data_IF_834981416660
#
_entry.id   IF_834981416660
#
_cell.length_a   1.000
_cell.length_b   1.000
_cell.length_c   1.000
_cell.angle_alpha   90.00
_cell.angle_beta   90.00
_cell.angle_gamma   90.00
#
_symmetry.space_group_name_H-M   'P 1'
#
loop_
_entity.id
_entity.type
_entity.pdbx_description
1 polymer ?
#
# COMPACT_ATOMS: atom_id res chain seq x y z
N UNK A 1 -29.06 11.50 -65.10
CA UNK A 1 -27.17 11.38 -65.52
C UNK A 1 -26.85 12.72 -64.26
N UNK A 2 -26.70 11.84 -62.91
CA UNK A 2 -25.92 12.93 -61.90
C UNK A 2 -26.40 14.71 -60.95
N UNK A 3 -26.58 14.21 -59.99
CA UNK A 3 -26.90 15.11 -58.68
C UNK A 3 -25.82 16.26 -58.76
N UNK A 4 -25.89 17.32 -57.75
CA UNK A 4 -27.40 17.93 -57.64
C UNK A 4 -26.97 19.78 -56.89
N UNK A 5 -27.58 20.40 -56.99
CA UNK A 5 -27.69 21.37 -55.66
C UNK A 5 -27.08 22.62 -55.63
N UNK A 6 -27.66 24.05 -55.74
CA UNK A 6 -27.77 24.99 -54.48
C UNK A 6 -28.95 25.75 -53.87
N UNK A 7 -28.93 25.62 -52.86
CA UNK A 7 -30.14 27.05 -52.06
C UNK A 7 -29.47 27.00 -50.80
N UNK A 8 -28.93 28.32 -50.27
CA UNK A 8 -28.40 29.14 -49.36
C UNK A 8 -29.92 29.53 -48.28
N UNK A 9 -29.14 29.71 -47.00
CA UNK A 9 -30.27 29.98 -46.04
C UNK A 9 -29.54 29.80 -44.73
N UNK A 10 -28.38 30.38 -43.63
CA UNK A 10 -28.81 30.18 -42.52
C UNK A 10 -29.59 30.80 -41.77
N UNK A 11 -29.64 29.89 -40.61
CA UNK A 11 -30.47 30.02 -39.32
C UNK A 11 -29.39 30.02 -38.49
N UNK A 12 -29.32 30.94 -37.60
CA UNK A 12 -28.25 30.84 -36.08
C UNK A 12 -29.43 30.60 -35.05
N UNK A 13 -28.59 29.60 -34.66
CA UNK A 13 -29.74 28.82 -32.93
C UNK A 13 -28.30 29.55 -32.39
N UNK A 14 -28.31 30.01 -30.97
CA UNK A 14 -27.36 29.81 -30.11
C UNK A 14 -27.09 28.27 -29.97
N UNK A 15 -25.80 27.57 -30.07
CA UNK A 15 -24.93 26.78 -29.11
C UNK A 15 -24.45 27.68 -28.04
N UNK A 16 -24.76 27.48 -26.64
CA UNK A 16 -24.12 27.54 -25.24
C UNK A 16 -23.18 26.62 -25.63
N UNK A 17 -21.86 27.18 -26.21
CA UNK A 17 -20.58 26.69 -26.17
C UNK A 17 -20.42 26.08 -24.32
N UNK A 18 -20.62 24.87 -24.15
CA UNK A 18 -20.68 24.18 -23.06
C UNK A 18 -18.95 24.01 -22.58
N UNK A 19 -17.80 24.57 -22.67
CA UNK A 19 -16.63 24.65 -22.72
C UNK A 19 -16.88 23.05 -22.00
N UNK A 20 -16.79 21.96 -22.13
CA UNK A 20 -16.25 20.92 -21.47
C UNK A 20 -14.83 20.84 -20.75
N UNK A 21 -14.26 21.25 -20.02
CA UNK A 21 -13.40 21.24 -19.27
C UNK A 21 -12.96 19.73 -19.56
N UNK A 22 -11.61 19.62 -20.42
CA UNK A 22 -11.06 18.23 -20.42
C UNK A 22 -11.08 17.67 -19.16
N UNK A 23 -11.86 16.32 -18.85
CA UNK A 23 -11.37 15.54 -17.66
C UNK A 23 -10.29 15.30 -17.95
N UNK A 24 -9.08 15.85 -16.73
CA UNK A 24 -7.61 15.29 -16.98
C UNK A 24 -7.86 13.95 -16.33
N UNK A 25 -7.19 13.18 -17.23
CA UNK A 25 -6.30 11.89 -17.16
C UNK A 25 -6.75 11.51 -15.92
N UNK A 26 -7.30 10.53 -15.00
CA UNK A 26 -7.34 10.14 -13.99
C UNK A 26 -5.77 10.13 -13.52
N UNK A 27 -5.50 10.36 -12.56
CA UNK A 27 -4.10 10.28 -11.34
C UNK A 27 -3.61 8.61 -11.60
N UNK A 28 -2.47 8.73 -12.63
CA UNK A 28 -2.16 7.18 -12.44
C UNK A 28 -1.51 7.12 -10.88
N UNK A 29 -2.47 6.56 -9.85
CA UNK A 29 -2.13 5.96 -8.77
C UNK A 29 -1.24 4.57 -8.80
N UNK A 30 -0.64 3.95 -10.50
CA UNK A 30 0.20 3.12 -10.35
C UNK A 30 1.38 2.59 -9.25
N UNK A 31 1.91 3.67 -9.02
CA UNK A 31 3.07 3.03 -8.06
C UNK A 31 2.62 2.81 -6.92
N UNK A 32 1.68 3.16 -6.64
CA UNK A 32 0.60 3.18 -5.02
C UNK A 32 0.34 1.75 -5.04
N UNK A 33 0.01 1.20 -5.84
CA UNK A 33 -0.74 -0.31 -6.83
C UNK A 33 -0.44 -1.46 -5.26
N UNK A 34 -1.48 -2.08 -4.52
CA UNK A 34 -0.86 -2.93 -3.37
C UNK A 34 0.22 -3.62 -3.92
N UNK A 35 0.91 -4.07 -3.21
CA UNK A 35 1.70 -5.59 -3.44
C UNK A 35 0.36 -6.43 -2.96
N UNK A 36 0.60 -7.49 -4.10
CA UNK A 36 0.48 -8.50 -4.59
C UNK A 36 0.75 -9.81 -3.60
N UNK A 37 0.32 -9.65 -2.46
CA UNK A 37 0.57 -10.46 -0.64
C UNK A 37 -0.52 -11.27 -0.81
N UNK A 38 -0.77 -12.50 -0.66
CA UNK A 38 -1.74 -13.48 -0.13
C UNK A 38 -0.88 -14.27 1.01
N UNK A 39 -2.46 -14.62 1.70
CA UNK A 39 -2.40 -15.66 2.75
C UNK A 39 -3.87 -16.24 3.09
N UNK A 40 -3.82 -17.47 4.01
CA UNK A 40 -4.86 -18.16 3.76
C UNK A 40 -4.76 -18.77 5.56
N UNK A 41 -5.81 -18.66 6.26
CA UNK A 41 -6.03 -18.68 7.72
C UNK A 41 -7.45 -19.50 7.91
N UNK A 42 -8.00 -20.65 9.04
CA UNK A 42 -9.12 -20.93 9.12
C UNK A 42 -9.35 -21.21 10.13
N UNK A 43 -10.18 -21.16 11.46
CA UNK A 43 -10.10 -20.95 12.54
C UNK A 43 -11.51 -21.95 12.77
N UNK A 44 -11.33 -22.93 12.93
CA UNK A 44 -12.60 -24.19 13.18
C UNK A 44 -13.17 -24.52 14.79
N UNK A 45 -14.24 -24.12 14.79
CA UNK A 45 -14.40 -24.11 16.35
C UNK A 45 -14.90 -25.69 16.82
N UNK A 46 -15.35 -26.21 17.71
CA UNK A 46 -15.57 -27.84 18.38
C UNK A 46 -17.15 -28.18 17.41
N UNK A 47 -17.97 -27.07 17.24
CA UNK A 47 -19.19 -27.54 16.21
C UNK A 47 -18.53 -28.55 14.97
N UNK A 48 -17.18 -28.31 14.83
CA UNK A 48 -16.63 -29.06 12.99
C UNK A 48 -15.63 -29.29 13.13
N UNK A 49 -14.96 -29.67 14.30
CA UNK A 49 -13.62 -30.55 14.88
C UNK A 49 -14.27 -32.04 14.64
N UNK A 50 -13.50 -33.29 14.51
CA UNK A 50 -13.30 -34.31 15.09
C UNK A 50 -13.64 -34.35 16.88
N UNK A 51 -12.52 -33.51 17.40
CA UNK A 51 -12.33 -34.07 18.83
C UNK A 51 -13.99 -33.48 19.89
N UNK A 52 -14.68 -33.03 19.07
CA UNK A 52 -16.07 -32.17 19.50
C UNK A 52 -15.46 -31.12 20.65
N UNK A 53 -14.37 -30.67 20.74
CA UNK A 53 -13.68 -29.98 22.21
C UNK A 53 -12.38 -29.26 21.60
N UNK A 54 -12.14 -28.13 22.19
CA UNK A 54 -11.41 -27.28 21.88
C UNK A 54 -11.72 -26.40 20.01
N UNK A 55 -10.54 -25.65 19.67
CA UNK A 55 -11.05 -25.30 18.39
C UNK A 55 -9.18 -25.64 17.61
N UNK A 56 -9.21 -26.19 16.15
CA UNK A 56 -8.14 -26.04 14.89
C UNK A 56 -7.94 -24.47 14.50
N UNK A 57 -6.55 -24.22 14.89
CA UNK A 57 -6.16 -23.54 13.08
C UNK A 57 -5.10 -24.01 12.61
N UNK A 58 -5.62 -23.39 11.26
CA UNK A 58 -4.66 -23.63 10.19
C UNK A 58 -3.93 -22.25 9.80
N UNK A 59 -2.57 -22.21 9.89
CA UNK A 59 -1.80 -21.15 9.51
C UNK A 59 -1.04 -20.98 7.94
N UNK A 60 -1.05 -20.35 7.49
CA UNK A 60 -0.44 -20.06 6.09
C UNK A 60 -0.12 -19.24 5.41
N UNK A 61 0.59 -18.37 6.06
CA UNK A 61 0.93 -17.42 5.55
C UNK A 61 1.90 -17.24 4.20
N UNK A 62 1.84 -16.51 3.00
CA UNK A 62 2.48 -16.56 1.54
C UNK A 62 3.38 -15.68 1.35
N UNK A 63 4.47 -15.53 2.32
CA UNK A 63 5.98 -14.53 2.76
C UNK A 63 7.15 -14.77 1.78
N UNK A 64 7.95 -14.15 1.70
CA UNK A 64 9.45 -14.26 0.89
C UNK A 64 10.09 -14.95 1.55
N UNK A 65 11.13 -16.47 0.75
CA UNK A 65 11.58 -17.09 1.22
C UNK A 65 13.44 -16.46 1.71
N UNK A 66 13.20 -15.38 1.26
CA UNK A 66 14.72 -14.43 1.26
C UNK A 66 14.58 -13.23 1.87
N UNK A 67 15.58 -12.75 2.59
CA UNK A 67 15.46 -10.99 2.90
C UNK A 67 14.46 -11.05 4.27
N UNK A 68 14.37 -9.80 4.29
CA UNK A 68 13.84 -9.18 6.27
C UNK A 68 12.42 -9.47 6.02
N UNK A 69 11.36 -10.03 5.31
CA UNK A 69 10.07 -10.71 5.29
C UNK A 69 10.26 -11.86 5.23
N UNK A 70 11.02 -12.54 5.36
CA UNK A 70 11.62 -14.17 5.75
C UNK A 70 11.05 -14.53 7.72
N UNK A 71 10.24 -15.46 7.18
CA UNK A 71 9.85 -15.90 8.71
C UNK A 71 11.01 -17.26 9.52
N UNK A 72 10.88 -16.86 10.75
CA UNK A 72 12.03 -17.89 11.34
C UNK A 72 10.80 -18.44 12.24
N UNK A 73 11.05 -19.39 12.81
CA UNK A 73 10.44 -20.05 13.84
C UNK A 73 11.30 -19.84 15.03
N UNK A 74 10.53 -19.47 16.52
CA UNK A 74 11.04 -19.46 17.68
C UNK A 74 9.55 -19.86 18.74
N UNK A 75 10.74 -20.65 19.75
CA UNK A 75 9.53 -20.55 21.35
C UNK A 75 10.47 -19.52 22.01
N UNK A 76 9.66 -18.96 22.84
CA UNK A 76 9.97 -17.76 23.66
C UNK A 76 9.31 -18.45 25.08
N UNK A 77 10.30 -19.00 26.48
CA UNK A 77 9.80 -19.47 27.65
C UNK A 77 10.91 -18.14 28.49
N UNK A 78 9.45 -17.72 29.30
CA UNK A 78 9.96 -16.82 30.85
C UNK A 78 9.18 -18.14 31.65
N UNK A 79 10.18 -18.87 32.80
CA UNK A 79 9.33 -19.76 33.77
C UNK A 79 7.85 -18.92 34.49
N UNK A 80 6.95 -19.15 34.39
CA UNK A 80 5.93 -19.11 35.31
C UNK A 80 4.94 -17.33 34.41
N UNK A 81 5.94 -17.14 33.27
CA UNK A 81 5.35 -15.65 32.46
C UNK A 81 4.64 -16.34 31.31
N UNK A 82 5.41 -16.63 30.81
CA UNK A 82 5.44 -16.78 29.06
C UNK A 82 5.71 -18.10 28.45
N UNK A 83 4.74 -18.64 27.56
CA UNK A 83 5.21 -19.74 27.07
C UNK A 83 4.65 -19.67 25.18
N UNK A 84 5.35 -19.48 24.44
CA UNK A 84 5.01 -19.13 23.15
C UNK A 84 5.83 -19.60 21.96
N UNK A 85 4.86 -20.28 21.34
CA UNK A 85 5.68 -20.82 20.02
C UNK A 85 5.31 -20.47 18.78
N UNK A 86 5.79 -20.12 17.57
CA UNK A 86 5.44 -20.33 16.25
C UNK A 86 6.58 -19.56 15.38
N UNK A 87 5.85 -18.33 14.86
CA UNK A 87 7.20 -17.50 13.59
C UNK A 87 7.50 -16.17 13.87
N UNK A 88 8.51 -15.73 13.73
CA UNK A 88 8.44 -14.14 13.55
C UNK A 88 9.42 -13.74 12.29
N UNK A 89 9.13 -13.09 12.11
CA UNK A 89 9.90 -11.60 10.72
C UNK A 89 11.35 -11.71 11.74
N UNK A 90 12.20 -12.03 10.25
CA UNK A 90 13.94 -12.16 10.81
C UNK A 90 14.27 -10.50 11.49
N UNK A 91 14.70 -10.30 12.42
CA UNK A 91 14.88 -9.36 13.50
C UNK A 91 14.42 -8.66 14.26
N UNK A 92 13.07 -9.22 14.27
CA UNK A 92 11.85 -8.72 14.72
C UNK A 92 11.47 -9.84 16.46
N UNK A 93 10.92 -9.07 17.38
CA UNK A 93 10.79 -9.74 18.57
C UNK A 93 9.86 -10.41 18.94
N UNK A 94 9.58 -11.67 19.65
CA UNK A 94 8.23 -11.88 19.69
C UNK A 94 8.15 -12.93 19.15
N UNK A 95 6.78 -13.30 18.90
CA UNK A 95 6.37 -14.27 18.32
C UNK A 95 4.88 -13.90 17.12
N UNK A 96 4.83 -13.49 15.78
CA UNK A 96 3.99 -12.86 15.21
C UNK A 96 2.78 -14.10 14.97
N UNK A 97 2.93 -14.99 14.29
CA UNK A 97 2.10 -16.24 13.87
C UNK A 97 2.54 -17.41 15.44
N UNK A 98 1.51 -18.24 16.09
CA UNK A 98 1.60 -18.89 16.92
C UNK A 98 0.49 -19.32 17.63
N UNK A 99 1.28 -19.72 18.81
CA UNK A 99 -0.02 -20.58 19.87
C UNK A 99 0.84 -20.60 20.86
N UNK A 100 -0.15 -20.57 22.04
CA UNK A 100 0.20 -21.15 23.68
C UNK A 100 -0.47 -22.17 23.64
N UNK A 101 -1.03 -22.66 24.87
CA UNK A 101 -0.94 -23.47 25.94
C UNK A 101 -2.75 -23.33 25.23
N UNK A 102 -3.03 -22.12 25.58
CA UNK A 102 -5.19 -21.77 25.29
C UNK A 102 -5.36 -21.17 24.24
N UNK A 103 -4.49 -20.32 23.06
CA UNK A 103 -4.95 -19.91 21.79
C UNK A 103 -4.06 -20.08 20.95
N UNK A 104 -4.64 -19.79 19.58
CA UNK A 104 -3.56 -19.79 18.55
C UNK A 104 -4.04 -18.55 17.78
N UNK A 105 -3.28 -18.17 17.07
CA UNK A 105 -3.63 -16.81 15.65
C UNK A 105 -2.78 -17.00 14.63
N UNK A 106 -3.42 -16.41 13.77
CA UNK A 106 -2.21 -16.34 12.47
C UNK A 106 -3.09 -14.73 12.09
N UNK A 107 -2.26 -14.78 10.39
CA UNK A 107 -2.37 -13.21 9.91
C UNK A 107 -2.91 -13.54 8.36
N UNK A 108 -3.97 -12.65 7.85
CA UNK A 108 -3.94 -12.42 6.02
C UNK A 108 -3.80 -10.95 5.97
N UNK A 109 -3.09 -10.69 4.98
CA UNK A 109 -3.14 -9.43 4.34
C UNK A 109 -4.64 -8.75 3.84
N UNK A 110 -4.93 -7.85 4.63
CA UNK A 110 -6.48 -7.00 4.68
C UNK A 110 -6.76 -6.43 3.55
N UNK A 111 -7.79 -6.39 3.05
CA UNK A 111 -8.06 -5.53 1.82
C UNK A 111 -7.98 -4.31 2.25
N UNK A 112 -8.26 -3.39 3.63
CA UNK A 112 -8.40 -2.66 3.97
C UNK A 112 -7.03 -1.31 3.31
N UNK A 113 -7.27 -0.49 3.36
CA UNK A 113 -6.45 0.40 2.79
C UNK A 113 -6.06 1.26 3.90
N UNK A 114 -4.10 1.08 4.13
CA UNK A 114 -3.66 1.79 5.32
C UNK A 114 -3.22 3.38 5.22
N UNK A 115 -3.22 3.61 4.39
CA UNK A 115 -2.68 5.05 3.60
C UNK A 115 -3.83 5.78 2.46
N UNK A 116 -3.73 7.33 2.33
CA UNK A 116 -4.76 8.04 1.62
C UNK A 116 -3.76 9.08 0.84
N UNK A 117 -3.42 8.66 -0.41
CA UNK A 117 -3.08 9.96 -1.39
C UNK A 117 -3.89 11.22 -1.58
N UNK A 118 -3.07 12.36 -1.39
CA UNK A 118 -3.40 13.82 -1.84
C UNK A 118 -3.54 14.53 -3.26
N UNK A 119 -4.03 14.70 -3.51
CA UNK A 119 -3.43 15.40 -4.83
C UNK A 119 -3.57 17.15 -4.32
N UNK A 120 -2.21 17.19 -4.48
CA UNK A 120 -1.63 18.42 -4.62
C UNK A 120 -1.91 20.02 -5.63
N UNK A 121 -2.92 21.02 -5.33
CA UNK A 121 -2.70 22.45 -6.26
C UNK A 121 -1.42 22.72 -5.92
N UNK A 122 -0.20 23.03 -6.65
CA UNK A 122 0.82 23.77 -6.55
C UNK A 122 0.58 25.39 -6.84
N UNK A 123 1.27 25.38 -6.38
CA UNK A 123 1.50 27.15 -6.65
C UNK A 123 2.03 27.39 -7.80
N UNK A 124 2.09 28.02 -9.05
CA UNK A 124 2.17 28.25 -10.39
C UNK A 124 3.84 28.14 -10.16
N UNK A 125 4.03 29.90 -9.49
CA UNK A 125 5.28 30.27 -9.49
C UNK A 125 6.50 29.49 -8.39
N UNK A 126 5.60 28.34 -7.13
CA UNK A 126 6.63 27.95 -6.52
C UNK A 126 6.46 26.04 -6.34
N UNK A 127 6.85 25.42 -6.89
CA UNK A 127 6.65 23.91 -7.30
C UNK A 127 6.80 23.43 -5.61
N UNK A 128 7.13 24.04 -4.94
CA UNK A 128 7.30 23.69 -3.22
C UNK A 128 6.30 24.21 -2.52
N UNK A 129 5.29 25.08 -3.03
CA UNK A 129 4.29 25.55 -2.40
C UNK A 129 2.62 24.75 -2.86
N UNK A 130 1.68 24.16 -2.06
CA UNK A 130 0.35 23.85 -2.32
C UNK A 130 -0.54 24.52 -1.74
N UNK A 131 -1.46 24.26 -2.58
CA UNK A 131 -3.15 25.44 -1.85
C UNK A 131 -3.39 24.62 -0.59
N UNK A 132 -4.09 25.16 0.32
CA UNK A 132 -5.41 24.23 1.24
C UNK A 132 -6.32 25.59 1.26
N UNK A 133 -7.34 25.48 1.11
CA UNK A 133 -9.11 26.26 0.75
C UNK A 133 -8.28 27.72 -0.42
N UNK A 134 -7.10 27.57 -0.88
CA UNK A 134 -7.34 28.81 -1.44
C UNK A 134 -5.67 29.49 -0.92
N UNK A 135 -5.63 29.10 0.29
CA UNK A 135 -4.22 29.31 0.86
C UNK A 135 -2.95 28.82 0.81
N UNK A 136 -1.88 29.52 0.66
CA UNK A 136 -0.49 28.88 0.24
C UNK A 136 0.01 28.20 1.42
N UNK A 137 0.98 27.37 1.23
CA UNK A 137 1.07 26.37 2.17
C UNK A 137 2.75 25.64 2.13
N UNK A 138 3.77 26.12 2.07
CA UNK A 138 5.28 25.28 1.76
C UNK A 138 5.05 24.23 2.41
N UNK A 139 5.86 23.36 1.56
CA UNK A 139 6.52 22.13 2.17
C UNK A 139 7.27 22.19 3.09
N UNK A 140 7.80 21.30 4.29
CA UNK A 140 8.68 21.32 4.96
C UNK A 140 10.45 20.43 4.01
N UNK A 141 10.85 21.01 3.80
CA UNK A 141 11.99 20.69 3.70
C UNK A 141 13.21 20.01 4.42
N UNK A 142 13.79 18.95 4.45
CA UNK A 142 14.71 18.55 5.01
C UNK A 142 16.24 17.88 3.87
N UNK A 143 17.45 18.10 4.32
CA UNK A 143 18.43 17.96 3.39
C UNK A 143 18.71 16.59 3.57
N UNK A 144 19.53 15.58 2.81
CA UNK A 144 19.88 14.17 3.37
C UNK A 144 21.19 14.42 2.21
N UNK A 145 22.24 13.92 3.01
CA UNK A 145 23.96 13.34 2.92
C UNK A 145 23.91 11.89 3.07
N UNK A 146 23.73 11.27 1.53
CA UNK A 146 24.16 9.87 1.51
C UNK A 146 25.66 9.38 1.10
N UNK A 147 25.94 8.51 1.83
CA UNK A 147 27.33 8.01 1.42
C UNK A 147 27.07 6.98 0.50
N UNK A 148 28.34 7.41 -0.66
CA UNK A 148 28.24 5.92 -1.41
C UNK A 148 29.60 5.56 -1.78
N UNK A 149 29.62 4.27 -2.48
CA UNK A 149 30.57 3.70 -1.95
C UNK A 149 31.06 3.30 -3.42
N UNK A 150 31.94 3.95 -4.49
CA UNK A 150 32.05 3.51 -5.76
C UNK A 150 32.83 2.51 -6.23
N UNK A 151 33.16 2.24 -7.13
CA UNK A 151 33.61 0.42 -8.06
C UNK A 151 34.64 0.41 -7.33
N UNK A 152 35.87 1.54 -7.19
CA UNK A 152 37.07 1.79 -6.84
C UNK A 152 37.71 1.58 -5.52
N UNK A 153 36.71 1.24 -4.68
CA UNK A 153 36.57 1.16 -3.02
C UNK A 153 36.37 2.56 -2.22
N UNK A 154 36.87 3.49 -3.14
CA UNK A 154 36.16 5.22 -2.30
C UNK A 154 34.81 5.43 -1.63
N UNK A 155 34.75 6.16 -0.91
CA UNK A 155 33.19 6.47 -0.43
C UNK A 155 33.42 8.35 -0.88
N UNK A 156 32.41 8.28 -1.62
CA UNK A 156 31.85 9.54 -1.59
C UNK A 156 30.24 9.94 -1.66
N UNK A 157 29.94 11.17 -0.88
CA UNK A 157 29.00 11.78 -0.65
C UNK A 157 28.09 12.48 -1.62
N UNK A 158 26.46 12.43 -1.98
CA UNK A 158 25.62 13.56 -2.28
C UNK A 158 24.55 13.48 -1.23
N UNK A 159 24.65 14.87 -1.30
CA UNK A 159 23.55 15.83 -0.59
C UNK A 159 22.09 16.48 -1.25
N UNK A 160 21.04 16.23 -1.07
CA UNK A 160 19.57 15.95 -1.90
C UNK A 160 18.91 16.53 -0.85
#
# INVERSE_FOLDING_TARGET
MAEPAAFAGASRSDATDTVETPVESPVEFGPLAPLEVGSNAWAVGSQRNESGTGALLVANPHFPWEGALRFAEVQLTVPGEIDVYGAQLAGLPGVGIGFTEGVAWSHTVSAGKRMTAYLLDLDPESPTTYLVDGEPHEMTSAEHTVEILRPDGTVDTETR
#
